data_IF_105867478041
#
_entry.id   IF_105867478041
#
_cell.length_a   1.000
_cell.length_b   1.000
_cell.length_c   1.000
_cell.angle_alpha   90.00
_cell.angle_beta   90.00
_cell.angle_gamma   90.00
#
_symmetry.space_group_name_H-M   'P 1'
#
loop_
_entity.id
_entity.type
_entity.pdbx_description
1 polymer ?
#
# COMPACT_ATOMS: atom_id res chain seq x y z
N UNK A 1 3.03 -11.13 22.46
CA UNK A 1 2.95 -11.70 21.16
C UNK A 1 4.07 -11.66 20.24
N UNK A 2 4.41 -12.23 19.35
CA UNK A 2 5.51 -12.24 18.72
C UNK A 2 5.37 -11.19 17.89
N UNK A 3 5.39 -10.05 18.34
CA UNK A 3 5.29 -8.82 17.01
C UNK A 3 5.87 -8.83 16.15
N UNK A 4 7.16 -9.18 16.20
CA UNK A 4 8.28 -9.25 14.72
C UNK A 4 7.47 -10.64 14.10
N UNK A 5 6.61 -11.16 14.15
CA UNK A 5 5.82 -12.21 13.40
C UNK A 5 4.46 -11.87 13.04
N UNK A 6 4.34 -10.38 13.70
CA UNK A 6 3.02 -9.74 13.49
C UNK A 6 3.17 -8.60 12.09
N UNK A 7 4.60 -8.31 12.13
CA UNK A 7 5.09 -7.41 11.49
C UNK A 7 5.46 -8.17 9.96
N UNK A 8 6.15 -9.16 10.11
CA UNK A 8 6.82 -10.23 8.87
C UNK A 8 5.17 -10.51 8.12
N UNK A 9 3.98 -10.77 9.01
CA UNK A 9 2.68 -11.10 8.19
C UNK A 9 2.27 -9.69 7.65
N UNK A 10 1.98 -8.17 8.42
CA UNK A 10 1.60 -7.39 8.13
C UNK A 10 1.91 -6.83 6.44
N UNK A 11 3.82 -7.37 6.51
CA UNK A 11 4.72 -6.53 5.67
C UNK A 11 3.91 -8.18 4.12
N UNK A 12 4.10 -8.74 4.25
CA UNK A 12 3.37 -10.02 3.27
C UNK A 12 1.92 -9.19 2.35
N UNK A 13 1.48 -9.01 3.53
CA UNK A 13 -0.28 -8.65 2.91
C UNK A 13 -0.29 -7.67 2.30
N UNK A 14 0.19 -6.74 3.30
CA UNK A 14 0.34 -4.94 2.29
C UNK A 14 1.00 -5.66 0.47
N UNK A 15 1.87 -6.15 0.46
CA UNK A 15 2.88 -6.22 -0.54
C UNK A 15 1.45 -6.99 -1.45
N UNK A 16 0.98 -8.11 -0.93
CA UNK A 16 0.53 -9.27 -1.80
C UNK A 16 -0.99 -8.22 -2.16
N UNK A 17 -1.79 -7.27 -1.11
CA UNK A 17 -2.95 -6.25 -1.65
C UNK A 17 -2.55 -5.26 -2.68
N UNK A 18 -1.35 -4.69 -2.51
CA UNK A 18 -0.80 -3.89 -3.01
C UNK A 18 -1.15 -4.03 -4.83
N UNK A 19 -0.46 -5.86 -4.60
CA UNK A 19 -0.33 -6.50 -6.41
C UNK A 19 -1.34 -6.40 -6.72
N UNK A 20 -2.28 -7.18 -5.99
CA UNK A 20 -3.88 -7.52 -6.31
C UNK A 20 -4.61 -6.48 -6.94
N UNK A 21 -4.62 -5.50 -5.72
CA UNK A 21 -5.21 -3.97 -6.02
C UNK A 21 -4.36 -2.97 -7.41
N UNK A 22 -3.29 -3.02 -7.71
CA UNK A 22 -2.18 -2.34 -9.09
C UNK A 22 -3.03 -3.56 -10.26
N UNK A 23 -3.41 -4.92 -10.08
CA UNK A 23 -3.98 -5.51 -11.32
C UNK A 23 -5.56 -5.02 -11.25
N UNK A 24 -5.64 -4.86 -9.97
CA UNK A 24 -7.45 -4.67 -10.19
C UNK A 24 -7.75 -3.32 -11.11
N UNK A 25 -6.81 -1.72 -10.57
CA UNK A 25 -6.81 -0.99 -11.36
C UNK A 25 -6.84 -0.89 -12.82
N UNK A 26 -6.05 -1.89 -13.24
CA UNK A 26 -5.49 -1.86 -14.67
C UNK A 26 -6.34 -2.82 -15.34
N UNK A 27 -6.73 -3.64 -15.07
CA UNK A 27 -8.02 -4.36 -15.41
C UNK A 27 -9.21 -3.79 -15.60
N UNK A 28 -9.59 -2.60 -14.60
CA UNK A 28 -10.53 -1.45 -14.30
C UNK A 28 -10.43 -0.59 -15.32
N UNK A 29 -9.59 -0.10 -15.63
CA UNK A 29 -9.07 0.58 -16.93
C UNK A 29 -9.45 0.34 -18.41
N UNK A 30 -8.97 -1.54 -18.24
CA UNK A 30 -9.20 -2.16 -19.72
C UNK A 30 -10.96 -2.34 -19.84
N UNK A 31 -11.41 -2.28 -19.06
CA UNK A 31 -12.50 -3.01 -19.16
C UNK A 31 -13.79 -1.77 -18.18
N UNK A 32 -14.25 -0.62 -18.50
CA UNK A 32 -14.68 0.46 -17.86
C UNK A 32 -16.12 0.40 -17.42
N UNK A 33 -16.44 -0.97 -18.23
CA UNK A 33 -18.29 -0.97 -17.64
C UNK A 33 -18.51 -2.08 -16.66
N UNK A 34 -17.59 -2.23 -16.38
CA UNK A 34 -18.02 -3.05 -14.84
C UNK A 34 -17.13 -1.91 -13.31
N UNK A 35 -18.28 -1.54 -13.12
CA UNK A 35 -18.51 -0.75 -11.82
C UNK A 35 -17.62 -1.32 -10.71
N UNK A 36 -18.37 -2.73 -10.49
CA UNK A 36 -17.22 -3.13 -9.31
C UNK A 36 -15.83 -3.11 -9.25
N UNK A 37 -15.09 -2.88 -10.44
CA UNK A 37 -13.91 -3.24 -10.16
C UNK A 37 -12.80 -2.22 -9.85
N UNK A 38 -13.83 -0.52 -10.02
CA UNK A 38 -13.31 0.33 -9.20
C UNK A 38 -13.48 0.58 -7.69
N UNK A 39 -14.68 0.04 -7.31
CA UNK A 39 -15.03 0.16 -6.08
C UNK A 39 -13.91 -0.89 -4.99
N UNK A 40 -13.64 -2.20 -5.86
CA UNK A 40 -12.67 -2.68 -5.33
C UNK A 40 -11.21 -2.48 -5.25
N UNK A 41 -11.04 -1.69 -6.31
CA UNK A 41 -9.54 -1.37 -6.50
C UNK A 41 -9.60 -0.25 -5.80
N UNK A 42 -10.32 0.65 -4.65
CA UNK A 42 -10.40 1.59 -3.98
C UNK A 42 -10.12 1.21 -2.44
N UNK A 43 -11.22 -0.29 -2.24
CA UNK A 43 -11.31 -0.58 -1.26
C UNK A 43 -9.64 -1.47 -0.80
N UNK A 44 -9.20 -2.17 -2.03
CA UNK A 44 -7.80 -2.97 -1.73
C UNK A 44 -7.01 -2.06 -1.45
N UNK A 45 -6.57 -0.40 -2.12
CA UNK A 45 -5.82 0.12 -2.19
C UNK A 45 -6.40 0.73 -0.17
N UNK A 46 -6.92 1.22 0.15
CA UNK A 46 -7.29 1.67 1.73
C UNK A 46 -6.97 0.20 2.63
N UNK A 47 -7.39 -0.73 2.59
CA UNK A 47 -6.87 -1.90 2.94
C UNK A 47 -5.24 -2.16 3.33
N UNK A 48 -4.76 -1.73 2.02
CA UNK A 48 -3.10 -1.76 2.11
C UNK A 48 -2.36 -0.60 3.02
N UNK A 49 -3.33 0.65 2.83
CA UNK A 49 -2.55 1.44 3.50
C UNK A 49 -3.03 1.59 5.04
N UNK A 50 -4.29 1.10 5.35
CA UNK A 50 -4.36 0.61 6.84
C UNK A 50 -3.27 -0.78 7.60
N UNK A 51 -2.69 -1.26 6.37
CA UNK A 51 -2.19 -2.52 6.72
C UNK A 51 0.00 -1.59 7.36
N UNK A 52 -0.21 -0.63 5.91
CA UNK A 52 1.11 -0.37 6.18
C UNK A 52 0.86 0.80 7.39
N UNK A 53 0.06 1.60 7.69
CA UNK A 53 -0.39 2.03 8.72
C UNK A 53 -0.13 1.19 10.43
N UNK A 54 -0.54 0.20 10.44
CA UNK A 54 -0.60 -0.29 11.49
C UNK A 54 1.12 -1.61 11.44
N UNK A 55 1.34 -1.83 10.49
CA UNK A 55 2.87 -2.00 10.53
C UNK A 55 4.01 -0.97 11.02
N UNK A 56 3.86 0.08 10.62
CA UNK A 56 4.44 1.44 10.90
C UNK A 56 4.68 1.74 12.58
N UNK A 57 2.85 1.71 12.85
CA UNK A 57 2.39 1.77 14.56
C UNK A 57 3.07 0.78 15.31
N UNK A 58 2.60 -0.32 14.73
CA UNK A 58 3.97 -1.75 15.92
C UNK A 58 5.13 -1.50 15.82
N UNK A 59 6.33 -0.87 14.75
CA UNK A 59 7.19 -0.46 14.70
C UNK A 59 7.36 0.54 15.54
N UNK A 60 7.05 1.51 15.41
CA UNK A 60 6.88 2.40 16.49
C UNK A 60 6.94 2.23 18.42
N UNK A 61 5.73 1.32 18.42
CA UNK A 61 5.76 0.89 19.67
C UNK A 61 6.82 0.51 20.44
N UNK A 62 7.40 -0.39 19.36
CA UNK A 62 8.51 -1.38 19.49
C UNK A 62 9.80 -0.74 19.84
N UNK A 63 10.43 0.05 18.80
CA UNK A 63 11.14 0.35 18.19
C UNK A 63 11.50 1.83 19.44
N UNK A 64 10.80 2.63 20.27
CA UNK A 64 10.76 3.41 20.73
C UNK A 64 11.40 4.86 20.00
N UNK A 65 11.31 5.20 18.34
CA UNK A 65 11.62 6.17 17.87
C UNK A 65 10.41 6.04 16.46
N UNK A 66 10.27 7.34 15.74
CA UNK A 66 9.38 7.49 14.78
C UNK A 66 9.96 6.55 13.25
N UNK A 67 8.86 5.64 12.56
CA UNK A 67 9.39 5.06 11.98
C UNK A 67 9.66 5.36 10.67
N UNK A 68 10.72 6.10 10.70
CA UNK A 68 11.82 6.36 9.16
C UNK A 68 12.89 6.72 9.38
N UNK A 69 13.37 6.03 10.42
CA UNK A 69 15.07 5.82 10.67
C UNK A 69 15.70 5.23 10.15
N UNK A 70 15.50 3.93 9.37
CA UNK A 70 15.89 2.93 8.48
C UNK A 70 15.41 3.17 6.83
N UNK A 71 15.81 2.99 6.01
CA UNK A 71 15.50 3.15 4.32
C UNK A 71 14.13 2.27 4.49
N UNK A 72 14.49 1.06 4.75
CA UNK A 72 13.38 0.00 4.62
C UNK A 72 11.60 0.72 5.12
N UNK A 73 11.86 1.15 6.63
CA UNK A 73 10.98 2.53 7.46
C UNK A 73 10.41 3.33 6.15
N UNK A 74 11.62 3.84 6.10
CA UNK A 74 11.21 5.47 5.07
C UNK A 74 10.45 5.04 3.74
N UNK A 75 10.94 3.84 2.95
CA UNK A 75 10.13 3.42 1.96
C UNK A 75 8.68 2.93 2.27
N UNK A 76 8.78 2.23 3.34
CA UNK A 76 6.77 2.09 3.93
C UNK A 76 6.25 2.97 4.17
N UNK A 77 7.10 4.39 4.87
CA UNK A 77 6.44 5.42 5.24
C UNK A 77 5.55 6.47 3.91
N UNK A 78 6.58 6.12 3.04
CA UNK A 78 6.55 6.82 1.56
C UNK A 78 5.08 6.26 0.39
N UNK A 79 5.20 4.73 0.71
CA UNK A 79 3.94 4.52 0.51
C UNK A 79 2.62 4.42 0.82
N UNK A 80 2.67 4.62 2.28
CA UNK A 80 1.84 4.90 3.11
C UNK A 80 0.75 6.38 3.14
N UNK A 81 1.98 7.38 2.84
CA UNK A 81 2.01 8.47 2.29
C UNK A 81 1.44 8.57 0.90
N UNK A 82 1.95 8.02 -0.39
CA UNK A 82 1.49 7.58 -1.37
C UNK A 82 -0.09 7.19 -1.88
N UNK A 83 -0.31 6.22 -1.27
CA UNK A 83 -1.48 5.48 -1.02
C UNK A 83 -2.69 6.54 0.11
N UNK A 84 -2.44 7.21 0.87
CA UNK A 84 -3.08 8.56 1.20
C UNK A 84 -3.02 9.48 0.19
N UNK A 85 -2.99 9.98 -0.40
CA UNK A 85 -2.98 10.96 -1.52
C UNK A 85 -3.50 10.77 -2.55
N UNK A 86 -3.69 9.04 -2.65
CA UNK A 86 -4.08 8.26 -3.98
C UNK A 86 -5.89 8.34 -3.11
N UNK A 87 -5.81 7.55 -2.06
CA UNK A 87 -7.22 7.71 -1.57
C UNK A 87 -8.35 9.36 -1.90
N UNK A 88 -7.24 10.27 -1.52
CA UNK A 88 -7.81 11.52 -1.62
C UNK A 88 -7.90 11.93 -3.08
N UNK A 89 -6.85 11.88 -4.15
CA UNK A 89 -7.12 12.26 -5.47
C UNK A 89 -8.08 10.92 -6.18
N UNK A 90 -8.51 10.00 -5.45
CA UNK A 90 -9.25 9.53 -6.20
C UNK A 90 -10.79 9.83 -5.95
N UNK A 91 -10.64 10.26 -4.56
CA UNK A 91 -12.22 10.52 -4.02
C UNK A 91 -12.20 12.58 -4.83
N UNK A 92 -11.99 13.19 -4.83
CA UNK A 92 -11.37 14.26 -5.02
C UNK A 92 -11.96 14.08 -6.76
N UNK A 93 -11.45 13.71 -7.78
CA UNK A 93 -11.36 13.74 -9.15
C UNK A 93 -12.24 12.50 -9.70
N UNK A 94 -13.14 11.73 -9.07
CA UNK A 94 -13.94 10.30 -9.33
C UNK A 94 -13.38 10.04 -10.58
N UNK A 95 -11.69 10.00 -11.13
CA UNK A 95 -11.24 9.12 -12.38
C UNK A 95 -10.31 8.14 -12.01
N UNK A 96 -10.81 7.04 -12.41
CA UNK A 96 -9.90 5.69 -12.10
C UNK A 96 -8.65 6.15 -12.81
N UNK A 97 -8.11 6.97 -13.44
CA UNK A 97 -6.63 7.23 -13.94
C UNK A 97 -6.11 7.60 -12.88
N UNK A 98 -6.56 7.73 -11.70
CA UNK A 98 -5.03 7.97 -10.90
C UNK A 98 -4.59 6.94 -9.98
N UNK A 99 -5.60 5.68 -10.11
CA UNK A 99 -5.29 4.26 -9.32
C UNK A 99 -4.63 3.75 -10.64
N UNK A 100 -4.45 3.64 -11.70
CA UNK A 100 -4.01 3.44 -12.99
C UNK A 100 -2.56 3.68 -12.84
N UNK A 101 -2.18 5.02 -12.47
CA UNK A 101 -0.64 5.38 -12.22
C UNK A 101 -0.05 5.79 -10.55
N UNK A 102 -0.99 5.83 -9.77
CA UNK A 102 -0.20 5.25 -8.59
C UNK A 102 -0.22 4.29 -8.23
N UNK A 103 -1.27 3.12 -8.24
CA UNK A 103 -0.96 1.90 -8.20
C UNK A 103 0.14 0.93 -8.09
N UNK A 104 0.80 1.03 -9.72
CA UNK A 104 2.32 0.49 -9.92
C UNK A 104 3.71 1.15 -9.12
N UNK A 105 3.27 2.63 -8.89
CA UNK A 105 4.48 3.23 -8.05
C UNK A 105 4.21 2.43 -6.62
N UNK A 106 3.09 2.47 -6.12
CA UNK A 106 2.69 2.05 -4.71
C UNK A 106 3.57 0.82 -4.52
N UNK A 107 3.00 -0.12 -5.55
CA UNK A 107 3.21 -1.74 -5.62
C UNK A 107 4.91 -1.58 -5.49
N UNK A 108 5.58 -1.08 -6.98
CA UNK A 108 7.29 -0.77 -6.92
C UNK A 108 7.54 -0.72 -5.56
N UNK A 109 7.37 0.59 -5.31
CA UNK A 109 8.27 0.89 -3.60
C UNK A 109 8.36 -0.30 -3.13
N UNK A 110 6.75 -0.65 -2.63
CA UNK A 110 6.83 -1.87 -1.43
C UNK A 110 7.86 -3.17 -2.07
N UNK A 111 7.84 -3.43 -3.06
CA UNK A 111 8.28 -4.27 -3.68
C UNK A 111 9.98 -4.34 -3.81
N UNK A 112 10.57 -2.88 -4.11
CA UNK A 112 11.61 -2.83 -3.97
C UNK A 112 12.43 -2.96 -2.17
N UNK A 113 11.43 -2.07 -1.17
CA UNK A 113 11.66 -2.79 0.22
C UNK A 113 11.56 -4.23 0.49
N UNK A 114 10.65 -4.79 -0.03
CA UNK A 114 10.60 -5.95 0.45
C UNK A 114 11.97 -7.19 -0.20
N UNK A 115 11.95 -6.51 -1.71
CA UNK A 115 13.38 -7.71 -2.43
C UNK A 115 14.59 -7.72 -2.15
N UNK A 116 14.91 -5.91 -1.26
CA UNK A 116 16.08 -5.59 -1.23
C UNK A 116 16.27 -5.51 0.48
N UNK A 117 15.74 -5.04 1.27
CA UNK A 117 16.64 -5.07 2.24
C UNK A 117 15.47 -5.86 3.50
N UNK A 118 14.30 -6.90 2.82
CA UNK A 118 14.39 -8.20 3.84
C UNK A 118 15.67 -8.89 3.95
N UNK A 119 16.21 -9.07 5.23
CA UNK A 119 17.23 -10.07 5.43
C UNK A 119 17.04 -10.53 6.38
#
# INVERSE_FOLDING_TARGET
>A
MDLVKLQNLLDNISFAILFATMLIYWVGAAFPRIPYLSVLGSTGMAIANLCIATLLGGRWLEAGYFPISNLYESLFFLTWGLTTIHLIAENMSGSRLVGVFTSPLAMGITAFAALTFRK
#
